data_IF_857737700948
#
_entry.id   IF_857737700948
#
_cell.length_a   1.000
_cell.length_b   1.000
_cell.length_c   1.000
_cell.angle_alpha   90.00
_cell.angle_beta   90.00
_cell.angle_gamma   90.00
#
_symmetry.space_group_name_H-M   'P 1'
#
loop_
_entity.id
_entity.type
_entity.pdbx_description
1 polymer ?
#
# COMPACT_ATOMS: atom_id res chain seq x y z
N UNK A 1 29.02 -49.32 -68.82
CA UNK A 1 27.77 -48.96 -68.58
C UNK A 1 27.88 -48.39 -67.33
N UNK A 2 28.11 -46.96 -66.92
CA UNK A 2 27.93 -46.68 -65.61
C UNK A 2 26.52 -46.04 -65.13
N UNK A 3 26.54 -46.55 -64.01
CA UNK A 3 24.81 -45.70 -63.54
C UNK A 3 25.44 -44.80 -62.39
N UNK A 4 25.36 -43.61 -62.74
CA UNK A 4 25.39 -42.42 -61.97
C UNK A 4 23.78 -42.33 -60.83
N UNK A 5 23.93 -42.52 -59.57
CA UNK A 5 22.78 -41.91 -59.19
C UNK A 5 23.37 -40.91 -58.02
N UNK A 6 22.15 -39.79 -58.53
CA UNK A 6 22.15 -38.62 -57.91
C UNK A 6 21.13 -38.93 -56.70
N UNK A 7 22.21 -38.67 -55.50
CA UNK A 7 21.40 -38.06 -54.31
C UNK A 7 21.10 -37.17 -54.20
N UNK A 8 19.65 -36.53 -54.01
CA UNK A 8 19.05 -35.56 -53.27
C UNK A 8 18.82 -35.05 -52.40
N UNK A 9 19.82 -33.85 -52.00
CA UNK A 9 19.70 -33.48 -50.31
C UNK A 9 18.63 -32.81 -50.16
N UNK A 10 17.97 -33.65 -49.36
CA UNK A 10 16.48 -32.73 -48.36
C UNK A 10 17.13 -31.47 -47.94
N UNK A 11 17.28 -30.23 -47.64
CA UNK A 11 17.27 -29.06 -46.94
C UNK A 11 16.44 -28.91 -46.00
N UNK A 12 16.22 -29.57 -44.46
CA UNK A 12 15.56 -29.54 -43.19
C UNK A 12 15.20 -27.82 -43.63
N UNK A 13 13.95 -27.28 -43.23
CA UNK A 13 13.46 -25.97 -43.45
C UNK A 13 13.59 -25.96 -41.78
N UNK A 14 14.75 -24.94 -40.85
CA UNK A 14 14.14 -24.51 -39.72
C UNK A 14 13.05 -23.49 -39.70
N UNK A 15 11.74 -24.09 -38.70
CA UNK A 15 10.73 -23.29 -38.44
C UNK A 15 11.62 -22.42 -37.36
N UNK A 16 11.28 -21.33 -37.65
CA UNK A 16 11.66 -20.06 -36.40
C UNK A 16 10.96 -20.25 -35.23
N UNK A 17 11.25 -20.48 -34.08
CA UNK A 17 10.77 -20.75 -32.50
C UNK A 17 9.79 -19.19 -32.53
N UNK A 18 8.63 -19.40 -32.62
CA UNK A 18 7.90 -18.31 -32.15
C UNK A 18 8.77 -18.00 -30.80
N UNK A 19 9.30 -16.96 -30.23
CA UNK A 19 9.49 -16.81 -28.83
C UNK A 19 8.48 -15.87 -28.47
N UNK A 20 7.23 -16.57 -27.99
CA UNK A 20 6.08 -15.79 -26.97
C UNK A 20 6.24 -14.32 -26.29
N UNK A 21 6.64 -13.81 -27.18
CA UNK A 21 7.00 -12.10 -26.67
C UNK A 21 6.21 -11.67 -25.65
N UNK A 22 5.72 -12.22 -24.46
CA UNK A 22 4.67 -11.79 -23.90
C UNK A 22 5.72 -10.80 -22.35
N UNK A 23 5.82 -9.31 -23.36
CA UNK A 23 6.39 -8.48 -22.60
C UNK A 23 6.41 -8.57 -20.91
N UNK A 24 6.83 -8.25 -19.87
CA UNK A 24 6.87 -8.59 -18.74
C UNK A 24 5.84 -7.42 -18.02
N UNK A 25 5.03 -8.75 -17.76
CA UNK A 25 3.86 -7.46 -17.02
C UNK A 25 4.42 -6.66 -15.72
N UNK A 26 4.47 -5.34 -15.94
CA UNK A 26 4.62 -4.53 -14.88
C UNK A 26 4.42 -4.76 -13.55
N UNK A 27 5.14 -4.72 -12.40
CA UNK A 27 5.19 -4.84 -11.14
C UNK A 27 5.18 -4.14 -10.43
N UNK A 28 4.18 -3.51 -9.14
CA UNK A 28 4.43 -2.26 -8.57
C UNK A 28 4.65 -2.62 -7.24
N UNK A 29 5.42 -1.59 -6.51
CA UNK A 29 5.24 -1.97 -5.14
C UNK A 29 5.06 -0.39 -4.37
N UNK A 30 3.92 -0.02 -3.36
CA UNK A 30 4.27 1.27 -2.63
C UNK A 30 4.66 0.56 -1.46
N UNK A 31 5.22 1.50 -0.24
CA UNK A 31 5.60 1.24 0.87
C UNK A 31 4.62 2.57 1.69
N UNK A 32 4.02 1.87 3.13
CA UNK A 32 3.54 3.24 4.05
C UNK A 32 4.74 2.97 4.89
N UNK A 33 4.76 4.04 6.05
CA UNK A 33 5.85 4.04 7.04
C UNK A 33 4.75 4.73 8.36
N UNK A 34 4.23 3.66 8.81
CA UNK A 34 3.10 4.02 10.16
C UNK A 34 4.08 4.63 11.30
N UNK A 35 3.02 4.61 12.15
CA UNK A 35 3.56 5.21 13.89
C UNK A 35 4.40 6.43 13.90
N UNK A 36 4.18 7.44 12.95
CA UNK A 36 4.83 9.03 12.69
C UNK A 36 4.90 9.67 13.64
N UNK A 37 5.78 10.73 14.06
CA UNK A 37 5.40 11.83 14.78
C UNK A 37 5.82 12.13 16.26
N UNK A 38 5.97 10.88 16.64
CA UNK A 38 6.97 10.27 17.85
C UNK A 38 8.52 10.53 18.17
N UNK A 39 8.89 10.67 17.03
CA UNK A 39 10.45 10.76 17.52
C UNK A 39 11.49 11.62 16.29
N UNK A 40 11.69 12.50 16.57
CA UNK A 40 12.03 13.49 15.01
C UNK A 40 13.49 12.24 14.49
N UNK A 41 14.52 11.70 15.57
CA UNK A 41 15.27 10.86 14.84
C UNK A 41 14.49 9.82 13.96
N UNK A 42 13.72 9.10 14.07
CA UNK A 42 13.07 7.90 13.24
C UNK A 42 12.46 8.43 12.31
N UNK A 43 11.73 9.87 12.54
CA UNK A 43 10.83 10.73 11.80
C UNK A 43 11.71 11.00 10.61
N UNK A 44 12.65 11.65 10.93
CA UNK A 44 13.82 11.84 9.74
C UNK A 44 14.40 11.25 9.24
N UNK A 45 15.00 9.79 9.90
CA UNK A 45 14.64 8.94 8.79
C UNK A 45 14.04 8.28 7.55
N UNK A 46 12.85 8.03 8.23
CA UNK A 46 11.75 7.86 7.54
C UNK A 46 11.48 8.73 6.05
N UNK A 47 11.36 9.90 6.70
CA UNK A 47 11.15 10.97 5.60
C UNK A 47 12.62 11.06 4.43
N UNK A 48 13.36 10.35 4.89
CA UNK A 48 15.23 10.36 4.32
C UNK A 48 14.98 9.10 3.00
N UNK A 49 13.85 8.21 3.58
CA UNK A 49 13.99 7.38 2.20
C UNK A 49 13.84 7.40 0.99
N UNK A 50 14.34 7.03 0.12
CA UNK A 50 14.32 7.16 -1.02
C UNK A 50 13.39 7.00 -1.94
N UNK A 51 12.13 7.67 -2.66
CA UNK A 51 11.68 7.60 -3.30
C UNK A 51 9.83 7.78 -2.97
N UNK A 52 9.23 7.35 -3.38
CA UNK A 52 7.42 7.63 -2.90
C UNK A 52 6.85 6.87 -1.79
N UNK A 53 7.57 7.07 -0.74
CA UNK A 53 6.93 6.51 0.37
C UNK A 53 5.94 7.29 0.87
N UNK A 54 4.79 6.63 1.63
CA UNK A 54 4.03 7.47 2.16
C UNK A 54 3.87 7.42 3.67
N UNK A 55 4.19 8.63 4.14
CA UNK A 55 4.19 8.71 5.92
C UNK A 55 2.49 9.07 6.36
N UNK A 56 2.81 7.96 7.47
CA UNK A 56 1.26 7.85 8.05
C UNK A 56 1.72 8.15 9.71
N UNK A 57 0.85 9.36 9.62
CA UNK A 57 1.48 10.49 11.18
C UNK A 57 0.15 10.55 12.17
N UNK A 58 0.50 9.97 13.78
CA UNK A 58 -0.06 9.74 14.62
C UNK A 58 -0.81 11.17 15.19
N UNK A 59 -2.35 11.19 14.99
CA UNK A 59 -2.57 12.64 15.62
C UNK A 59 -2.28 13.35 17.11
N UNK A 60 -1.97 12.18 17.90
CA UNK A 60 -1.79 12.29 19.53
C UNK A 60 0.00 12.26 19.62
N UNK A 61 0.87 12.59 18.56
CA UNK A 61 2.35 12.70 18.81
C UNK A 61 2.70 14.31 18.83
N UNK A 62 3.77 14.68 19.53
CA UNK A 62 4.14 15.40 20.29
C UNK A 62 4.46 16.42 18.69
N UNK A 63 5.20 15.76 17.68
CA UNK A 63 5.18 16.38 16.20
C UNK A 63 4.74 15.88 15.31
N UNK A 64 3.50 15.58 15.69
CA UNK A 64 2.51 15.46 14.10
C UNK A 64 2.43 16.61 13.35
N UNK A 65 2.17 17.54 14.07
CA UNK A 65 1.99 18.63 12.30
C UNK A 65 3.07 19.47 12.17
N UNK A 66 4.27 19.93 12.64
CA UNK A 66 5.39 19.93 12.31
C UNK A 66 5.88 18.88 11.52
N UNK A 67 5.73 17.51 11.65
CA UNK A 67 6.34 16.00 10.62
C UNK A 67 5.20 16.23 9.62
N UNK A 68 4.01 16.02 9.91
CA UNK A 68 3.26 16.53 8.20
C UNK A 68 3.82 17.88 7.26
N UNK A 69 4.01 18.82 7.81
CA UNK A 69 4.14 20.17 7.01
C UNK A 69 5.43 19.63 6.23
N UNK A 70 6.48 18.97 7.27
CA UNK A 70 7.56 19.13 6.61
C UNK A 70 7.94 17.41 5.55
N UNK A 71 7.43 16.59 6.08
CA UNK A 71 7.00 15.21 5.03
C UNK A 71 6.22 16.03 3.54
N UNK A 72 5.01 16.79 3.47
CA UNK A 72 4.38 17.72 2.70
C UNK A 72 5.24 18.16 1.75
N UNK A 73 6.25 19.20 2.55
CA UNK A 73 7.42 20.28 2.00
C UNK A 73 8.48 19.06 0.90
N UNK A 74 8.53 17.96 1.76
CA UNK A 74 9.72 17.00 0.85
C UNK A 74 8.89 16.34 -0.37
N UNK A 75 7.78 16.14 -0.35
CA UNK A 75 7.21 15.94 -1.96
C UNK A 75 6.74 14.51 -1.21
N UNK A 76 6.56 14.35 0.31
CA UNK A 76 6.14 12.69 0.20
C UNK A 76 4.07 12.79 0.83
N UNK A 77 3.99 11.98 0.43
CA UNK A 77 2.68 11.71 0.03
C UNK A 77 2.48 11.68 1.91
N UNK A 78 0.77 12.48 2.80
CA UNK A 78 0.92 12.04 4.04
C UNK A 78 -0.58 11.84 4.34
N UNK A 79 -0.15 10.86 5.40
CA UNK A 79 -1.71 9.92 5.45
C UNK A 79 -1.84 10.07 7.20
N UNK A 80 -2.89 10.42 7.68
CA UNK A 80 -3.57 10.48 8.94
C UNK A 80 -3.71 8.60 9.12
N UNK A 81 -3.02 8.43 10.26
CA UNK A 81 -2.53 7.22 11.39
C UNK A 81 -3.85 7.16 12.44
N UNK A 82 -5.15 6.33 11.77
CA UNK A 82 -5.77 7.22 12.82
C UNK A 82 -6.02 5.91 14.09
N UNK A 83 -5.80 6.52 15.17
CA UNK A 83 -5.83 5.20 16.02
C UNK A 83 -8.00 4.58 16.42
N UNK A 84 -7.89 3.48 16.38
CA UNK A 84 -8.83 2.53 16.25
C UNK A 84 -8.79 1.77 17.60
N UNK A 85 -10.03 1.30 18.27
CA UNK A 85 -10.13 0.39 19.59
C UNK A 85 -9.30 -1.03 18.81
N UNK A 86 -8.58 -1.35 19.20
CA UNK A 86 -8.16 -1.50 20.87
C UNK A 86 -6.97 0.00 21.48
N UNK A 87 -6.80 0.40 20.47
CA UNK A 87 -5.50 1.68 20.69
C UNK A 87 -6.45 2.35 21.62
N UNK A 88 -5.72 3.89 22.51
CA UNK A 88 -6.32 4.42 23.26
C UNK A 88 -6.34 5.89 22.85
N UNK A 89 -6.66 6.49 24.18
CA UNK A 89 -6.04 8.09 23.51
C UNK A 89 -7.27 9.04 23.07
N UNK A 90 -6.85 10.40 22.66
CA UNK A 90 -8.02 11.82 22.93
C UNK A 90 -8.44 11.17 21.24
N UNK A 91 -8.04 11.26 20.73
CA UNK A 91 -8.47 10.47 18.78
C UNK A 91 -9.24 9.39 18.58
N UNK A 92 -8.60 8.46 19.45
CA UNK A 92 -9.13 6.70 19.60
C UNK A 92 -10.29 6.60 19.25
N UNK A 93 -10.94 6.02 18.07
CA UNK A 93 -12.20 5.68 17.66
C UNK A 93 -12.84 4.38 18.55
N UNK A 94 -13.34 4.31 19.31
CA UNK A 94 -14.05 3.41 19.81
C UNK A 94 -15.63 2.69 19.29
N UNK A 95 -16.04 1.32 19.28
CA UNK A 95 -17.33 1.47 19.47
C UNK A 95 -18.69 1.51 19.92
N UNK A 96 -18.38 1.85 21.02
CA UNK A 96 -19.23 2.49 21.89
C UNK A 96 -19.54 4.23 22.00
N UNK A 97 -18.62 4.89 20.84
CA UNK A 97 -18.87 6.12 21.00
C UNK A 97 -20.20 6.72 19.78
N UNK A 98 -20.91 7.68 20.25
CA UNK A 98 -21.83 8.11 19.39
C UNK A 98 -21.32 8.59 17.99
N UNK A 99 -21.68 8.64 17.18
CA UNK A 99 -21.48 9.01 15.61
C UNK A 99 -20.52 10.63 15.72
N UNK A 100 -21.21 11.31 16.30
CA UNK A 100 -21.18 12.46 16.21
C UNK A 100 -19.79 12.60 17.23
N UNK A 101 -19.38 11.83 17.62
CA UNK A 101 -18.17 12.41 18.95
C UNK A 101 -17.04 11.33 17.77
N UNK A 102 -17.30 10.68 17.17
CA UNK A 102 -16.19 10.08 15.99
C UNK A 102 -15.82 11.21 14.98
N UNK A 103 -16.84 11.84 14.32
CA UNK A 103 -16.76 12.74 13.76
C UNK A 103 -15.81 13.93 14.18
N UNK A 104 -16.37 14.15 15.37
CA UNK A 104 -15.69 15.27 16.31
C UNK A 104 -13.76 14.84 16.30
N UNK A 105 -13.74 13.90 17.18
CA UNK A 105 -12.20 13.16 16.94
C UNK A 105 -11.95 13.49 15.30
N UNK A 106 -12.08 12.70 14.18
CA UNK A 106 -11.54 12.55 12.85
C UNK A 106 -11.16 14.29 12.60
N UNK A 107 -12.60 15.36 12.73
CA UNK A 107 -11.62 16.47 12.52
C UNK A 107 -10.70 16.86 13.33
N UNK A 108 -10.68 16.69 14.70
CA UNK A 108 -9.28 17.32 16.00
C UNK A 108 -7.99 16.44 15.03
N UNK A 109 -8.24 15.48 14.43
CA UNK A 109 -6.94 14.30 14.19
C UNK A 109 -6.98 14.97 13.15
N UNK A 110 -7.06 15.41 11.55
CA UNK A 110 -6.54 15.69 10.78
C UNK A 110 -6.61 17.08 10.87
N UNK A 111 -6.93 17.87 11.87
CA UNK A 111 -6.52 19.22 12.30
C UNK A 111 -5.11 19.19 12.55
N UNK A 112 -4.27 17.89 13.35
CA UNK A 112 -3.28 17.70 13.91
C UNK A 112 -2.14 17.25 12.99
N UNK A 113 -2.99 16.43 11.65
CA UNK A 113 -2.08 16.12 10.51
C UNK A 113 -2.45 16.62 9.41
N UNK A 114 -2.20 17.57 9.12
CA UNK A 114 -2.35 18.75 7.91
C UNK A 114 -2.01 18.27 6.32
N UNK A 115 -2.46 18.21 5.62
CA UNK A 115 -2.08 17.76 3.88
C UNK A 115 -2.36 16.27 3.95
N UNK A 116 -2.87 15.75 5.00
CA UNK A 116 -3.13 14.14 5.30
C UNK A 116 -4.36 14.13 3.42
N UNK A 117 -3.58 13.36 2.75
CA UNK A 117 -4.15 12.66 1.65
C UNK A 117 -5.13 11.56 1.54
N UNK A 118 -4.94 11.09 2.43
CA UNK A 118 -6.02 9.74 3.17
C UNK A 118 -5.48 9.14 4.97
N UNK A 119 -6.39 8.12 4.77
CA UNK A 119 -6.19 7.58 6.22
C UNK A 119 -5.86 5.90 6.43
N UNK A 120 -5.34 5.59 7.28
CA UNK A 120 -5.24 4.12 7.57
C UNK A 120 -5.53 4.16 9.38
N UNK A 121 -5.49 2.51 9.57
CA UNK A 121 -5.91 2.36 10.89
C UNK A 121 -4.58 1.93 11.67
N UNK A 122 -4.54 2.62 12.91
CA UNK A 122 -3.67 2.03 14.09
C UNK A 122 -4.38 1.48 14.74
N UNK A 123 -3.90 0.19 14.78
CA UNK A 123 -4.56 -1.12 15.60
C UNK A 123 -5.66 -1.30 14.98
N UNK A 124 -6.93 -1.07 15.58
CA UNK A 124 -8.37 -1.28 15.35
C UNK A 124 -8.92 -2.41 14.91
N UNK A 125 -8.37 -3.33 15.85
CA UNK A 125 -8.96 -4.77 15.50
C UNK A 125 -10.41 -5.09 15.91
N UNK A 126 -11.02 -4.42 16.56
CA UNK A 126 -12.60 -4.70 16.80
C UNK A 126 -13.22 -3.57 16.69
N UNK A 127 -12.07 -2.12 15.59
CA UNK A 127 -13.13 -0.90 15.22
C UNK A 127 -13.56 -1.29 13.73
N UNK A 128 -12.33 -1.80 13.16
CA UNK A 128 -12.56 -1.94 12.09
C UNK A 128 -13.60 -2.87 11.41
N UNK A 129 -14.40 -3.57 12.77
CA UNK A 129 -14.76 -5.11 12.40
C UNK A 129 -16.45 -4.62 12.50
N UNK A 130 -16.72 -3.16 13.10
CA UNK A 130 -17.73 -2.54 12.88
C UNK A 130 -18.25 -1.92 12.03
N UNK A 131 -19.60 -2.78 10.80
CA UNK A 131 -19.91 -2.03 9.84
C UNK A 131 -20.60 -1.16 9.77
N UNK A 132 -21.02 -0.75 10.75
CA UNK A 132 -21.91 1.12 10.79
C UNK A 132 -20.57 1.80 10.99
N UNK A 133 -19.62 1.72 11.64
CA UNK A 133 -19.13 2.65 11.69
C UNK A 133 -18.34 2.71 10.53
N UNK A 134 -17.32 1.77 9.64
CA UNK A 134 -16.91 1.41 8.71
C UNK A 134 -17.29 2.09 7.78
N UNK A 135 -19.06 1.80 7.62
CA UNK A 135 -20.17 2.61 6.19
C UNK A 135 -19.94 4.07 6.43
N UNK A 136 -20.03 4.51 8.08
CA UNK A 136 -19.80 6.21 8.23
C UNK A 136 -18.27 6.81 7.76
N UNK A 137 -17.85 6.22 7.96
CA UNK A 137 -16.53 6.39 7.96
C UNK A 137 -15.88 6.31 6.70
N UNK A 138 -16.16 5.44 5.46
CA UNK A 138 -15.99 5.90 3.92
C UNK A 138 -16.41 7.17 3.36
N UNK A 139 -18.33 6.82 3.88
CA UNK A 139 -18.86 8.18 3.85
C UNK A 139 -18.42 9.54 4.14
N UNK A 140 -17.53 9.79 5.29
CA UNK A 140 -17.06 10.87 5.49
C UNK A 140 -16.00 10.81 4.61
N UNK A 141 -15.00 9.85 4.46
CA UNK A 141 -13.57 10.42 3.53
C UNK A 141 -14.17 10.49 2.11
N UNK A 142 -15.18 10.10 1.85
CA UNK A 142 -15.79 10.78 0.40
C UNK A 142 -16.14 11.72 0.34
N UNK A 143 -16.72 12.12 1.51
CA UNK A 143 -16.91 13.46 1.12
C UNK A 143 -16.18 14.82 1.46
N UNK A 144 -14.33 14.40 1.82
CA UNK A 144 -13.44 15.02 1.72
C UNK A 144 -12.54 14.65 1.22
N UNK A 145 -12.55 13.86 0.14
CA UNK A 145 -11.94 13.66 -0.98
C UNK A 145 -10.57 12.82 -0.69
N UNK A 146 -10.69 12.06 0.67
CA UNK A 146 -9.62 11.75 1.35
C UNK A 146 -9.57 9.94 0.64
N UNK A 147 -8.86 9.03 0.63
CA UNK A 147 -8.38 7.63 0.07
C UNK A 147 -8.47 6.76 1.99
N UNK A 148 -9.07 5.28 1.44
CA UNK A 148 -8.50 4.44 2.69
C UNK A 148 -7.91 3.62 2.39
N UNK A 149 -6.98 3.50 3.17
CA UNK A 149 -6.01 2.48 3.54
C UNK A 149 -6.35 1.27 4.82
N UNK A 150 -6.93 0.03 4.33
CA UNK A 150 -7.13 -0.90 5.50
C UNK A 150 -5.92 -1.44 5.41
N UNK A 151 -5.52 -1.26 7.10
CA UNK A 151 -3.86 -1.99 7.60
C UNK A 151 -4.01 -3.38 7.76
N UNK A 152 -5.57 -3.80 8.19
CA UNK A 152 -5.62 -5.16 8.13
C UNK A 152 -5.13 -5.78 9.36
N UNK A 153 -5.08 -5.21 10.42
CA UNK A 153 -4.51 -5.85 11.93
C UNK A 153 -5.61 -6.85 12.42
N UNK A 154 -6.67 -7.06 11.71
CA UNK A 154 -7.71 -8.27 11.62
C UNK A 154 -7.77 -8.57 10.70
N UNK A 155 -8.42 -10.45 10.65
CA UNK A 155 -9.35 -11.07 9.79
C UNK A 155 -10.76 -10.27 9.23
N UNK A 156 -10.88 -9.93 10.36
CA UNK A 156 -12.45 -9.56 10.53
C UNK A 156 -12.57 -8.18 10.31
N UNK A 157 -11.74 -7.53 9.85
CA UNK A 157 -11.83 -5.93 9.23
C UNK A 157 -12.81 -5.91 7.64
N UNK A 158 -13.65 -5.40 7.98
CA UNK A 158 -14.77 -4.64 6.93
C UNK A 158 -14.38 -3.21 6.30
N UNK A 159 -13.42 -2.77 6.55
CA UNK A 159 -13.46 -0.90 5.52
C UNK A 159 -13.04 -1.18 4.71
N UNK A 160 -12.37 -2.55 3.89
CA UNK A 160 -12.41 -2.35 2.33
C UNK A 160 -13.41 -2.99 1.94
N UNK A 161 -14.39 -3.73 2.60
CA UNK A 161 -15.30 -3.82 1.64
C UNK A 161 -16.57 -2.72 2.08
N UNK A 162 -16.33 -2.04 2.93
CA UNK A 162 -17.55 -0.79 3.00
C UNK A 162 -17.05 0.66 1.80
N UNK A 163 -15.45 0.45 1.97
CA UNK A 163 -14.98 1.77 1.00
C UNK A 163 -15.49 0.65 -0.70
N UNK A 164 -15.61 -0.26 -0.99
CA UNK A 164 -15.59 -1.04 -2.26
C UNK A 164 -17.38 -0.37 -2.54
N UNK A 165 -18.07 -0.62 -1.46
CA UNK A 165 -19.39 -0.63 -1.97
C UNK A 165 -19.86 1.21 -2.47
N UNK A 166 -19.69 2.06 -1.55
CA UNK A 166 -19.17 3.15 -2.15
C UNK A 166 -18.20 3.83 -3.55
N UNK A 167 -17.92 3.22 -3.89
CA UNK A 167 -16.61 3.00 -4.99
C UNK A 167 -15.43 4.07 -4.32
N UNK A 168 -15.09 4.48 -3.10
CA UNK A 168 -14.07 5.00 -2.24
C UNK A 168 -12.91 4.85 -2.86
N UNK A 169 -11.94 5.66 -3.47
CA UNK A 169 -10.62 5.14 -3.21
C UNK A 169 -9.81 4.53 -2.17
N UNK A 170 -9.80 3.46 -2.32
CA UNK A 170 -9.06 2.19 -1.18
C UNK A 170 -8.05 1.05 -1.83
N UNK A 171 -7.21 1.23 -1.03
CA UNK A 171 -6.51 -0.23 -1.03
C UNK A 171 -6.23 -1.27 0.82
N UNK A 172 -6.17 -2.38 0.51
CA UNK A 172 -5.48 -3.01 2.05
C UNK A 172 -4.06 -3.47 1.66
N UNK A 173 -3.58 -3.40 2.91
CA UNK A 173 -2.04 -4.21 2.73
C UNK A 173 -2.01 -5.16 2.47
N UNK A 174 -1.03 -5.89 1.79
CA UNK A 174 -1.13 -6.87 1.59
C UNK A 174 0.94 -7.95 2.21
N UNK A 175 1.46 -7.12 2.53
CA UNK A 175 2.60 -7.23 3.36
C UNK A 175 3.13 -6.58 4.57
N UNK A 176 3.08 -7.55 5.59
CA UNK A 176 3.72 -6.28 7.00
C UNK A 176 4.80 -6.51 7.07
N UNK A 177 5.63 -5.45 7.38
CA UNK A 177 7.48 -5.96 6.97
C UNK A 177 7.99 -5.94 8.48
N UNK A 178 7.73 -6.02 9.68
CA UNK A 178 8.00 -6.05 10.83
C UNK A 178 7.41 -6.35 12.06
N UNK A 179 6.52 -7.31 11.69
CA UNK A 179 5.94 -8.10 12.87
C UNK A 179 6.82 -8.32 13.70
N UNK A 180 7.69 -9.29 12.94
CA UNK A 180 9.06 -9.73 13.71
C UNK A 180 10.65 -8.55 13.29
N UNK A 181 10.88 -7.69 14.44
CA UNK A 181 11.80 -6.99 14.21
C UNK A 181 12.81 -7.49 13.69
N UNK A 182 13.55 -8.28 13.31
CA UNK A 182 14.71 -8.84 12.86
C UNK A 182 15.06 -8.35 11.41
N UNK A 183 16.21 -7.85 11.06
CA UNK A 183 16.92 -7.51 9.84
C UNK A 183 16.66 -8.52 8.71
N UNK A 184 17.26 -10.02 9.00
CA UNK A 184 16.50 -11.02 8.46
C UNK A 184 15.04 -11.32 7.79
N UNK A 185 14.08 -11.48 8.83
CA UNK A 185 12.68 -11.30 8.88
C UNK A 185 12.18 -10.29 8.11
N UNK A 186 12.88 -9.14 8.39
CA UNK A 186 12.14 -7.84 7.65
C UNK A 186 12.05 -8.08 5.81
N UNK A 187 13.97 -8.42 5.99
CA UNK A 187 14.21 -8.68 4.49
C UNK A 187 13.35 -9.44 3.93
N UNK A 188 12.99 -10.48 4.36
CA UNK A 188 12.24 -11.96 3.90
C UNK A 188 10.83 -11.58 3.48
N UNK A 189 10.07 -10.43 4.64
CA UNK A 189 8.89 -10.24 3.84
C UNK A 189 9.19 -9.09 2.60
N UNK A 190 10.44 -8.22 2.73
CA UNK A 190 10.41 -7.67 1.49
C UNK A 190 10.67 -8.12 0.23
N UNK A 191 10.96 -9.53 0.43
CA UNK A 191 11.14 -10.37 -0.91
C UNK A 191 9.62 -11.11 -0.75
N UNK A 192 9.11 -11.09 -0.20
CA UNK A 192 7.69 -11.48 -0.38
C UNK A 192 7.03 -10.53 -1.18
N UNK A 193 6.92 -9.27 -0.55
CA UNK A 193 5.96 -8.09 -1.45
C UNK A 193 6.90 -8.40 -2.70
N UNK A 194 8.29 -8.74 -3.05
CA UNK A 194 8.51 -8.08 -4.36
C UNK A 194 7.96 -10.20 -5.33
N UNK A 195 8.03 -10.82 -4.57
CA UNK A 195 7.19 -11.90 -5.45
C UNK A 195 5.60 -11.99 -5.58
N UNK A 196 5.00 -11.40 -4.80
CA UNK A 196 3.72 -11.20 -4.66
C UNK A 196 3.41 -9.64 -5.63
N UNK A 197 3.99 -8.78 -5.77
CA UNK A 197 4.07 -8.17 -6.78
C UNK A 197 4.42 -8.65 -8.45
N UNK A 198 5.31 -9.46 -8.54
CA UNK A 198 5.71 -10.39 -10.06
C UNK A 198 4.66 -11.11 -10.20
N UNK A 199 3.92 -12.01 -8.89
CA UNK A 199 2.77 -12.91 -8.92
C UNK A 199 1.43 -12.04 -9.87
N UNK A 200 1.28 -11.00 -9.47
CA UNK A 200 -0.15 -10.24 -9.07
C UNK A 200 -0.06 -8.97 -9.77
N UNK A 201 0.72 -8.76 -10.06
CA UNK A 201 1.17 -7.62 -10.76
C UNK A 201 1.14 -5.98 -9.81
N UNK A 202 0.71 -6.57 -8.40
CA UNK A 202 1.25 -5.29 -7.41
C UNK A 202 1.23 -5.65 -5.86
N UNK A 203 2.21 -4.86 -4.79
CA UNK A 203 2.29 -5.40 -3.67
C UNK A 203 1.77 -4.01 -2.69
N UNK A 204 0.98 -3.62 -1.27
CA UNK A 204 1.16 -2.68 -0.74
C UNK A 204 2.09 -3.15 0.60
N UNK A 205 3.25 -2.30 0.98
CA UNK A 205 3.47 -3.12 2.10
C UNK A 205 3.70 -1.79 3.26
N UNK A 206 3.52 -1.97 4.83
CA UNK A 206 3.66 -1.21 5.74
C UNK A 206 4.45 -1.99 6.45
N UNK A 207 5.30 -0.42 7.28
CA UNK A 207 6.48 -0.96 8.30
C UNK A 207 5.96 0.34 9.21
N UNK A 208 6.99 0.25 10.13
CA UNK A 208 7.11 1.37 11.60
C UNK A 208 8.75 1.28 11.24
N UNK A 209 8.77 2.62 12.08
CA UNK A 209 10.10 3.85 11.98
C UNK A 209 11.08 2.65 13.25
N UNK A 210 11.22 1.65 13.11
CA UNK A 210 12.39 0.53 13.64
C UNK A 210 13.90 0.80 13.49
N UNK A 211 14.57 0.67 13.71
CA UNK A 211 15.73 1.24 13.34
C UNK A 211 16.36 0.14 12.69
N UNK A 212 15.70 -1.48 12.94
CA UNK A 212 15.97 -2.18 11.87
C UNK A 212 15.56 -2.06 10.99
N UNK A 213 13.81 -2.00 10.42
CA UNK A 213 13.33 -1.68 9.37
C UNK A 213 13.81 -0.60 8.55
N UNK A 214 13.89 0.47 8.66
CA UNK A 214 14.28 1.69 8.78
C UNK A 214 16.17 1.04 7.67
N UNK A 215 17.03 0.75 8.36
CA UNK A 215 18.11 0.08 7.88
C UNK A 215 18.37 -0.91 6.60
N UNK A 216 17.51 -1.54 6.92
CA UNK A 216 16.84 -2.98 5.87
C UNK A 216 16.19 -2.05 4.71
N UNK A 217 15.12 -0.84 4.96
CA UNK A 217 14.62 -0.34 3.43
C UNK A 217 15.59 0.36 3.21
N UNK A 218 16.85 1.18 3.52
CA UNK A 218 17.65 2.37 3.30
C UNK A 218 18.56 1.46 2.76
N UNK A 219 18.41 0.16 2.33
CA UNK A 219 19.71 -0.37 1.84
C UNK A 219 19.27 -1.68 0.75
N UNK A 220 17.33 -2.02 0.56
CA UNK A 220 17.14 -2.85 0.45
C UNK A 220 16.50 -1.90 -0.97
N UNK A 221 15.40 -0.62 -0.65
CA UNK A 221 14.90 0.24 -1.59
C UNK A 221 15.65 0.29 -3.27
N UNK A 222 16.96 0.84 -3.02
CA UNK A 222 17.25 1.25 -4.02
C UNK A 222 17.37 -0.19 -5.30
N UNK A 223 17.59 -1.57 -4.36
CA UNK A 223 17.84 -2.55 -5.29
C UNK A 223 16.49 -2.87 -6.06
N UNK A 224 15.20 -2.63 -5.66
CA UNK A 224 14.17 -2.89 -6.52
C UNK A 224 14.01 -2.75 -7.77
N UNK A 225 14.42 -1.10 -8.35
CA UNK A 225 14.31 -1.33 -9.99
C UNK A 225 15.00 -2.75 -10.62
N UNK A 226 16.25 -2.86 -10.00
CA UNK A 226 17.06 -4.08 -10.97
C UNK A 226 16.10 -5.52 -10.50
N UNK A 227 15.36 -5.79 -10.09
CA UNK A 227 14.27 -6.78 -9.61
C UNK A 227 13.05 -6.55 -9.93
N UNK A 228 12.56 -5.74 -11.54
CA UNK A 228 11.83 -5.21 -12.05
C UNK A 228 10.80 -5.14 -11.32
N UNK A 229 10.88 -4.13 -10.44
CA UNK A 229 9.55 -3.72 -9.50
C UNK A 229 9.92 -2.44 -10.04
N UNK A 230 8.90 -1.38 -10.01
CA UNK A 230 8.62 -0.33 -9.98
C UNK A 230 7.94 0.21 -8.75
N UNK A 231 8.63 1.14 -7.67
CA UNK A 231 8.06 1.62 -7.09
C UNK A 231 7.43 2.93 -7.08
N UNK A 232 6.26 3.00 -6.76
CA UNK A 232 5.34 3.93 -6.98
C UNK A 232 4.36 4.56 -5.23
N UNK A 233 4.34 5.85 -5.58
CA UNK A 233 3.24 6.16 -4.47
C UNK A 233 1.91 5.51 -4.24
N UNK A 234 1.08 5.50 -3.23
CA UNK A 234 0.37 5.28 -2.73
C UNK A 234 -1.33 5.11 -3.69
N UNK A 235 -1.08 6.69 -3.98
CA UNK A 235 -2.21 7.05 -5.20
C UNK A 235 -2.14 6.32 -6.20
N UNK A 236 -1.04 6.16 -6.79
CA UNK A 236 -0.82 5.94 -7.86
C UNK A 236 -1.11 4.38 -8.42
N UNK A 237 -0.37 3.27 -6.77
CA UNK A 237 -1.28 2.34 -6.99
C UNK A 237 -2.40 2.04 -6.83
N UNK A 238 -3.60 2.84 -6.05
CA UNK A 238 -5.00 2.99 -5.96
C UNK A 238 -5.37 3.08 -7.59
N UNK A 239 -4.92 3.79 -8.73
CA UNK A 239 -5.21 3.98 -9.66
C UNK A 239 -4.77 2.51 -10.47
N UNK A 240 -3.51 1.94 -10.17
CA UNK A 240 -3.33 1.08 -10.96
C UNK A 240 -4.50 -0.55 -10.47
N UNK A 241 -4.49 -0.73 -9.40
CA UNK A 241 -5.86 -1.51 -9.10
C UNK A 241 -7.09 -1.38 -9.49
N UNK A 242 -7.18 0.38 -9.45
CA UNK A 242 -8.90 0.04 -10.05
C UNK A 242 -8.50 -0.46 -11.38
N UNK A 243 -7.67 0.84 -12.28
CA UNK A 243 -7.79 0.54 -13.61
C UNK A 243 -7.66 -1.47 -14.12
N UNK A 244 -7.00 -2.08 -13.38
CA UNK A 244 -7.17 -3.65 -13.34
C UNK A 244 -8.37 -4.47 -13.08
N UNK A 245 -8.92 -3.81 -11.58
CA UNK A 245 -10.48 -4.52 -11.62
C UNK A 245 -11.07 -4.04 -13.26
N UNK A 246 -11.30 -2.69 -13.11
CA UNK A 246 -12.00 -2.46 -14.63
C UNK A 246 -11.85 -3.44 -15.78
N UNK A 247 -10.70 -3.20 -16.11
CA UNK A 247 -9.81 -4.44 -16.93
C UNK A 247 -10.76 -5.77 -16.98
N UNK A 248 -10.50 -6.57 -15.76
CA UNK A 248 -11.06 -7.68 -15.54
C UNK A 248 -12.30 -7.84 -15.75
N UNK A 249 -13.39 -6.91 -15.25
CA UNK A 249 -14.92 -6.81 -15.47
C UNK A 249 -14.79 -6.38 -17.04
N UNK A 250 -14.10 -5.93 -17.70
CA UNK A 250 -14.76 -5.64 -19.09
C UNK A 250 -14.21 -6.75 -20.12
N UNK A 251 -13.29 -7.71 -19.68
CA UNK A 251 -13.32 -8.92 -20.41
C UNK A 251 -14.47 -9.98 -20.61
N UNK A 252 -14.87 -9.91 -19.24
CA UNK A 252 -16.53 -10.96 -18.85
C UNK A 252 -17.57 -10.55 -19.53
N UNK A 253 -17.96 -9.21 -20.28
CA UNK A 253 -18.45 -8.74 -21.31
C UNK A 253 -20.26 -8.29 -20.92
N UNK A 254 -20.16 -7.78 -18.90
CA UNK A 254 -21.45 -7.81 -18.72
C UNK A 254 -21.10 -6.21 -18.02
N UNK A 255 -22.03 -5.16 -18.58
CA UNK A 255 -22.29 -3.99 -18.39
C UNK A 255 -24.17 -4.85 -18.35
N UNK A 256 -24.58 -4.68 -16.62
CA UNK A 256 -25.99 -4.49 -16.64
C UNK A 256 -26.00 -3.43 -15.68
#
# INVERSE_FOLDING_TARGET
MAVVLTGAAHAASAEPSETDGKTPKAAYISLIIDDLGQSPDKDSRALALPGPVTLAIMPDTPHATDFARQAHKAGKTVMLHMPMDPATGPYAWRPDLPLTELESRLNAALLKVPYAAGINNHEGSRMTAEPVAMNWLVGELQRRHLFLVDSRTSAKTVAAAEAQKIGLASLSRDVFLDDERTAEAISGQLQSAVRLAHKQGSAVMIGHPYPQTLAVLERELPKLKAQGIEWIDIRQMISVRGNRATAAHGKDGVYR
#
